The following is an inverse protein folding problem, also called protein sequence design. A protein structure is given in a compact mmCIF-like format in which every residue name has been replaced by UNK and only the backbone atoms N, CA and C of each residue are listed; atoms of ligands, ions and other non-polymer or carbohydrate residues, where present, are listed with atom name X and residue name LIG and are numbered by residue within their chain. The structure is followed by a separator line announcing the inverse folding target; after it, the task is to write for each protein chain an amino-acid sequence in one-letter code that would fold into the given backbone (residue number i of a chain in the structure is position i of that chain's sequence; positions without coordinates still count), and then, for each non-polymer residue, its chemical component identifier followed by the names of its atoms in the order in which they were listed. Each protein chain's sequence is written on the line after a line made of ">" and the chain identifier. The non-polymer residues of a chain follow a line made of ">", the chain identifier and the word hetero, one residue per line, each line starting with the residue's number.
data_IF_405989349281
#
_entry.id   IF_405989349281
#
_cell.length_a   1.000
_cell.length_b   1.000
_cell.length_c   1.000
_cell.angle_alpha   90.00
_cell.angle_beta   90.00
_cell.angle_gamma   90.00
#
_symmetry.space_group_name_H-M   'P 1'
#
loop_
_entity.id
_entity.type
_entity.pdbx_description
1 polymer ?
#
# COMPACT_ATOMS: atom_id res chain seq x y z
N UNK A 1 3.26 -17.98 7.93
CA UNK A 1 3.40 -18.88 6.41
C UNK A 1 1.53 -18.08 6.05
N UNK A 2 1.13 -18.14 6.87
CA UNK A 2 -0.59 -18.43 6.72
C UNK A 2 -1.12 -17.28 6.16
N UNK A 3 -0.31 -15.76 6.67
CA UNK A 3 -1.30 -14.72 6.06
C UNK A 3 -0.52 -14.09 5.01
N UNK A 4 0.02 -14.57 4.02
CA UNK A 4 0.78 -15.08 2.80
C UNK A 4 -0.11 -15.78 2.17
N UNK A 5 -0.43 -16.76 2.56
CA UNK A 5 -1.41 -17.81 1.68
C UNK A 5 -2.93 -17.16 1.64
N UNK A 6 -3.75 -16.45 2.36
CA UNK A 6 -4.76 -15.84 2.50
C UNK A 6 -4.52 -14.58 1.51
N UNK A 7 -3.47 -14.34 1.34
CA UNK A 7 -3.41 -12.71 0.12
C UNK A 7 -2.80 -13.30 -1.20
N UNK A 8 -2.58 -14.16 -1.45
CA UNK A 8 -1.97 -14.69 -3.05
C UNK A 8 -3.05 -14.96 -4.06
N UNK A 9 -4.23 -15.58 -3.27
CA UNK A 9 -5.72 -15.70 -3.92
C UNK A 9 -5.78 -14.42 -5.02
N UNK A 10 -5.70 -13.50 -3.77
CA UNK A 10 -6.31 -12.12 -4.22
C UNK A 10 -5.45 -11.36 -5.44
N UNK A 11 -4.21 -11.58 -5.06
CA UNK A 11 -3.23 -11.12 -5.98
C UNK A 11 -3.45 -11.75 -7.06
N UNK A 12 -3.40 -13.12 -7.22
CA UNK A 12 -3.22 -14.02 -8.07
C UNK A 12 -4.66 -13.63 -9.28
N UNK A 13 -6.21 -13.31 -8.79
CA UNK A 13 -7.24 -13.02 -9.36
C UNK A 13 -7.11 -10.99 -9.72
N UNK A 14 -6.45 -10.48 -9.25
CA UNK A 14 -6.22 -9.25 -9.84
C UNK A 14 -5.36 -9.20 -10.75
N UNK A 15 -4.03 -10.02 -11.07
CA UNK A 15 -2.61 -10.64 -12.13
C UNK A 15 -4.01 -10.62 -13.07
N UNK A 16 -5.06 -11.66 -13.26
CA UNK A 16 -5.29 -12.87 -14.35
C UNK A 16 -6.36 -11.76 -14.82
N UNK A 17 -7.33 -10.60 -14.01
CA UNK A 17 -8.65 -9.74 -14.41
C UNK A 17 -8.31 -8.72 -14.63
N UNK A 18 -7.23 -8.07 -14.19
CA UNK A 18 -6.63 -6.42 -14.05
C UNK A 18 -6.33 -5.88 -15.44
N UNK A 19 -6.09 -5.21 -16.10
CA UNK A 19 -5.44 -4.97 -16.65
C UNK A 19 -4.29 -4.36 -16.66
N UNK A 20 -2.83 -4.35 -16.75
CA UNK A 20 -1.65 -3.62 -16.16
C UNK A 20 -1.68 -2.30 -16.13
N UNK A 21 -1.60 -1.27 -15.49
CA UNK A 21 -1.32 -0.37 -15.11
C UNK A 21 -2.91 0.56 -14.88
N UNK A 22 -3.86 -0.41 -14.67
CA UNK A 22 -5.30 0.04 -14.47
C UNK A 22 -4.97 0.55 -12.64
N UNK A 23 -5.78 1.15 -12.12
CA UNK A 23 -5.98 1.87 -10.45
C UNK A 23 -6.66 -0.19 -10.55
N UNK A 24 -5.78 -0.21 -8.99
CA UNK A 24 -5.84 -1.80 -8.22
C UNK A 24 -5.07 -2.70 -9.18
N UNK A 25 -4.22 -2.48 -10.32
CA UNK A 25 -3.89 -3.56 -10.92
C UNK A 25 -2.39 -3.88 -10.43
N UNK A 26 -1.59 -5.31 -10.30
CA UNK A 26 -0.83 -5.43 -10.07
C UNK A 26 0.75 -4.56 -9.38
N UNK A 27 0.47 -3.98 -10.55
CA UNK A 27 1.28 -3.16 -10.99
C UNK A 27 1.43 -1.70 -10.24
N UNK A 28 -0.06 -1.18 -9.96
CA UNK A 28 -0.55 -0.20 -9.30
C UNK A 28 -0.39 -0.49 -7.90
N UNK A 29 -0.50 -1.78 -7.33
CA UNK A 29 0.08 -2.34 -5.71
C UNK A 29 1.54 -2.17 -5.51
N UNK A 30 2.09 -2.56 -6.85
CA UNK A 30 3.57 -2.74 -6.28
C UNK A 30 4.07 -1.57 -6.57
N UNK A 31 3.45 -0.13 -7.50
CA UNK A 31 3.55 1.19 -7.22
C UNK A 31 3.50 1.77 -6.53
N UNK A 32 2.55 1.12 -5.20
CA UNK A 32 2.25 1.60 -3.92
C UNK A 32 3.17 1.28 -2.69
N UNK A 33 3.22 -0.05 -3.45
CA UNK A 33 4.04 -0.60 -2.86
C UNK A 33 5.48 -0.05 -2.26
N UNK A 34 5.94 0.65 -2.93
CA UNK A 34 7.63 1.19 -3.99
C UNK A 34 7.58 2.43 -2.87
N UNK A 35 6.24 2.96 -3.09
CA UNK A 35 6.37 4.24 -2.65
C UNK A 35 6.57 4.53 -0.89
N UNK A 36 5.39 3.57 -0.58
CA UNK A 36 5.81 3.34 0.97
C UNK A 36 7.27 3.05 1.36
N UNK A 37 7.77 1.64 0.55
CA UNK A 37 9.46 1.56 1.29
C UNK A 37 10.12 2.70 0.65
N UNK A 38 10.13 3.37 -0.31
CA UNK A 38 10.75 4.66 -0.32
C UNK A 38 10.55 5.78 0.60
N UNK A 39 9.45 6.06 1.30
CA UNK A 39 9.13 6.87 2.25
C UNK A 39 9.48 6.50 3.88
N UNK A 40 9.35 5.11 3.56
CA UNK A 40 10.37 5.03 5.05
C UNK A 40 11.79 5.09 4.86
N UNK A 41 12.16 4.44 3.93
CA UNK A 41 13.84 4.47 3.70
C UNK A 41 14.19 5.98 3.86
N UNK A 42 13.53 6.85 3.36
CA UNK A 42 13.76 8.09 3.52
C UNK A 42 13.83 8.77 4.83
N UNK A 43 12.75 7.97 5.63
CA UNK A 43 13.17 8.21 7.27
C UNK A 43 14.01 7.91 7.75
N UNK A 44 15.25 6.76 7.83
CA UNK A 44 16.15 6.00 8.18
C UNK A 44 15.77 5.05 8.51
N UNK A 45 14.11 4.30 8.67
CA UNK A 45 13.68 3.35 9.59
C UNK A 45 13.71 2.19 9.14
N UNK A 46 13.94 1.16 9.85
CA UNK A 46 13.19 -0.20 9.35
C UNK A 46 12.34 -0.80 9.19
N UNK A 47 11.62 -1.83 9.09
CA UNK A 47 10.48 -2.14 8.88
C UNK A 47 10.14 -2.20 10.29
N UNK A 48 10.77 -3.14 11.11
CA UNK A 48 10.62 -3.51 12.60
C UNK A 48 10.43 -2.34 13.42
N UNK A 49 10.85 -1.06 13.27
CA UNK A 49 10.69 -0.25 13.81
C UNK A 49 9.39 0.41 13.45
N UNK A 50 9.37 0.59 12.48
CA UNK A 50 7.64 1.28 11.90
C UNK A 50 6.76 0.23 12.70
N UNK A 51 6.94 -0.93 12.21
CA UNK A 51 5.64 -2.15 12.48
C UNK A 51 5.81 -1.60 14.18
N UNK A 52 6.70 -1.78 14.93
CA UNK A 52 6.84 -1.41 16.63
C UNK A 52 6.29 0.20 16.72
N UNK A 53 6.29 0.93 16.45
CA UNK A 53 5.52 2.12 16.67
C UNK A 53 4.31 2.24 16.09
N UNK A 54 3.80 1.34 14.96
CA UNK A 54 2.57 1.31 14.49
C UNK A 54 2.01 -0.03 15.18
N UNK A 55 2.30 -1.02 16.09
CA UNK A 55 2.01 -2.05 17.34
C UNK A 55 1.01 -3.28 16.22
N UNK A 56 1.63 -3.60 15.20
CA UNK A 56 1.24 -4.17 14.27
C UNK A 56 2.32 -5.34 13.72
N UNK A 57 2.22 -6.49 13.32
CA UNK A 57 3.29 -7.61 12.78
C UNK A 57 4.14 -6.74 11.81
N UNK A 58 5.23 -7.23 11.73
CA UNK A 58 6.31 -6.80 10.73
C UNK A 58 6.24 -6.83 9.33
N UNK A 59 5.40 -8.17 9.10
CA UNK A 59 5.08 -9.09 7.88
C UNK A 59 3.80 -7.76 7.10
N UNK A 60 2.77 -6.99 7.96
CA UNK A 60 1.68 -5.95 7.35
C UNK A 60 3.01 -4.94 6.84
N UNK A 61 3.59 -4.87 7.27
CA UNK A 61 4.97 -3.77 6.50
C UNK A 61 5.19 -4.13 6.22
N UNK A 62 5.61 -5.14 5.59
CA UNK A 62 6.71 -6.15 4.48
C UNK A 62 5.45 -6.71 3.07
N UNK A 63 4.03 -6.41 3.18
CA UNK A 63 3.19 -6.85 2.48
C UNK A 63 2.67 -5.43 1.40
N UNK A 64 2.81 -4.64 2.56
CA UNK A 64 2.16 -3.53 2.06
C UNK A 64 3.60 -2.79 1.06
N UNK A 65 4.65 -3.08 1.88
CA UNK A 65 5.62 -2.39 0.53
C UNK A 65 5.91 -3.54 -0.51
N UNK A 66 5.88 -4.95 -0.33
CA UNK A 66 5.97 -5.74 -1.87
C UNK A 66 4.34 -5.92 -2.35
N UNK A 67 3.75 -4.57 -2.46
CA UNK A 67 2.21 -4.64 -3.04
C UNK A 67 1.10 -5.74 -2.81
N UNK A 68 0.81 -6.27 -1.76
CA UNK A 68 0.32 -7.19 -1.35
C UNK A 68 -1.18 -6.70 -0.39
N UNK A 69 -1.20 -4.93 0.06
CA UNK A 69 -1.75 -5.16 0.72
C UNK A 69 -3.30 -5.56 0.76
N UNK A 70 -4.24 -5.52 2.11
CA UNK A 70 -5.32 -5.52 1.97
C UNK A 70 -5.89 -4.30 2.36
N UNK A 71 -7.43 -3.97 1.84
CA UNK A 71 -7.71 -2.55 1.50
C UNK A 71 -8.02 -2.28 2.75
N UNK A 72 -7.91 -2.62 4.34
CA UNK A 72 -7.75 -2.65 5.21
C UNK A 72 -6.25 -1.13 5.89
N UNK A 73 -5.29 -2.03 5.28
CA UNK A 73 -3.80 -1.62 4.79
C UNK A 73 -3.41 -0.04 3.79
N UNK A 74 -4.45 -0.03 2.96
CA UNK A 74 -4.78 0.97 2.65
C UNK A 74 -5.88 2.56 2.91
N UNK A 75 -6.43 1.91 3.97
CA UNK A 75 -7.66 3.01 4.28
C UNK A 75 -6.64 4.04 4.76
N UNK A 76 -7.24 5.01 5.24
CA UNK A 76 -6.61 6.74 5.81
C UNK A 76 -6.40 6.01 7.12
N UNK A 77 -6.82 5.66 8.00
CA UNK A 77 -6.55 5.31 9.45
C UNK A 77 -4.97 4.70 9.42
N UNK A 78 -4.96 3.75 8.23
CA UNK A 78 -3.37 2.87 8.56
C UNK A 78 -2.47 3.81 7.83
N UNK A 79 -3.15 4.37 6.66
CA UNK A 79 -2.12 5.35 5.76
C UNK A 79 -1.93 6.54 7.16
N UNK A 80 -2.80 6.78 7.66
CA UNK A 80 -2.37 8.30 8.95
C UNK A 80 -1.50 7.39 10.26
N UNK A 81 -1.54 6.52 10.40
CA UNK A 81 -0.80 5.92 11.47
C UNK A 81 0.57 5.56 10.98
N UNK A 82 0.68 5.20 9.60
CA UNK A 82 1.90 5.05 9.10
C UNK A 82 2.94 6.30 8.89
N UNK A 83 2.17 7.21 8.62
CA UNK A 83 2.87 9.02 8.49
C UNK A 83 3.21 9.29 10.00
N UNK A 84 2.48 9.00 10.93
CA UNK A 84 2.97 9.42 11.78
C UNK A 84 4.42 8.25 12.18
N UNK A 85 4.09 7.45 12.52
CA UNK A 85 5.39 6.50 12.93
C UNK A 85 6.73 6.48 12.09
N UNK A 86 6.69 6.95 10.80
CA UNK A 86 7.53 7.36 10.09
C UNK A 86 7.79 8.97 10.41
N UNK A 87 7.11 9.86 11.01
CA UNK A 87 7.62 11.15 11.30
C UNK A 87 7.02 12.35 10.22
N UNK A 88 6.45 11.78 9.00
CA UNK A 88 5.99 12.61 7.88
C UNK A 88 4.29 12.47 7.30
N UNK A 89 3.79 13.81 8.33
CA UNK A 89 2.72 13.67 8.26
C UNK A 89 1.59 13.42 7.37
N UNK A 90 2.61 14.93 6.11
CA UNK A 90 2.03 14.82 4.52
C UNK A 90 1.82 13.84 3.79
N UNK A 91 2.10 12.87 4.49
CA UNK A 91 1.91 11.30 3.23
C UNK A 91 0.92 10.76 2.60
N UNK A 92 -0.27 11.28 3.75
CA UNK A 92 -1.64 10.67 3.32
C UNK A 92 -1.95 11.83 2.04
N UNK A 93 -1.58 12.87 2.42
CA UNK A 93 -1.86 13.67 1.00
C UNK A 93 -1.11 12.90 0.13
N UNK A 94 0.10 12.82 0.06
CA UNK A 94 1.07 12.42 -1.03
C UNK A 94 0.65 11.01 -1.85
N UNK A 95 -0.14 10.57 -0.57
CA UNK A 95 -0.45 9.27 -1.50
C UNK A 95 -1.66 9.24 -2.46
N UNK A 96 -2.61 9.85 -1.75
CA UNK A 96 -4.02 10.27 -2.45
C UNK A 96 -3.66 10.92 -3.96
N UNK A 97 -2.79 12.05 -3.72
CA UNK A 97 -2.57 12.55 -5.27
C UNK A 97 -2.01 11.87 -6.06
N UNK A 98 -1.13 10.53 -5.95
CA UNK A 98 -0.31 10.04 -6.62
C UNK A 98 -1.29 8.76 -7.23
N UNK A 99 -1.83 8.24 -6.48
CA UNK A 99 -2.98 6.97 -5.96
C UNK A 99 -4.59 6.80 -6.16
N UNK A 100 -4.73 7.84 -5.31
CA UNK A 100 -6.40 7.84 -5.54
C UNK A 100 -7.27 9.06 -6.28
N UNK A 101 -6.63 9.63 -6.88
CA UNK A 101 -6.76 11.17 -7.21
C UNK A 101 -6.87 10.56 -9.16
N UNK A 102 -6.13 9.38 -9.85
CA UNK A 102 -6.53 9.33 -10.81
C UNK A 102 -7.41 8.49 -11.16
N UNK A 103 -8.38 9.22 -12.54
CA UNK A 103 -9.43 8.95 -12.75
C UNK A 103 -9.88 6.88 -13.34
N UNK A 104 -10.46 6.66 -12.53
CA UNK A 104 -10.85 5.29 -12.78
C UNK A 104 -11.30 5.16 -14.07
N UNK A 105 -10.76 4.68 -15.25
CA UNK A 105 -10.80 4.26 -16.61
C UNK A 105 -12.57 3.73 -17.12
N UNK A 106 -12.84 3.00 -15.86
CA UNK A 106 -14.23 2.54 -15.73
C UNK A 106 -15.72 3.13 -15.84
N UNK A 107 -14.62 4.43 -15.15
CA UNK A 107 -16.01 5.53 -14.44
C UNK A 107 -15.94 6.71 -15.86
N UNK A 108 -16.24 6.68 -16.77
CA UNK A 108 -16.60 7.48 -17.78
C UNK A 108 -17.55 7.56 -17.70
N UNK A 109 -18.70 8.54 -16.90
CA UNK A 109 -19.92 8.68 -16.82
C UNK A 109 -20.11 9.39 -18.06
N UNK A 110 -21.69 8.93 -18.61
CA UNK A 110 -22.46 9.06 -19.78
C UNK A 110 -22.19 10.46 -19.92
#
# INVERSE_FOLDING_TARGET
>A
MDELWKRLPEHARRAASVKPDAHRSVEWYASVGKFFRQEREGAGLNRYEVAKKMGVPVNVIRFLEVGIPTDEELSSDFVLKYARAIGKPGLWASFENHFRNKPDPTKTHY
#
